data_IF_552736831967
#
_entry.id   IF_552736831967
#
_cell.length_a   1.000
_cell.length_b   1.000
_cell.length_c   1.000
_cell.angle_alpha   90.00
_cell.angle_beta   90.00
_cell.angle_gamma   90.00
#
_symmetry.space_group_name_H-M   'P 1'
#
loop_
_entity.id
_entity.type
_entity.pdbx_description
1 polymer ?
#
# COMPACT_ATOMS: atom_id res chain seq x y z
N UNK A 1 25.02 -23.88 -1.61
CA UNK A 1 25.28 -24.23 -0.02
C UNK A 1 25.01 -22.61 1.08
N UNK A 2 24.95 -21.41 0.54
CA UNK A 2 25.22 -19.92 1.42
C UNK A 2 23.16 -20.22 2.00
N UNK A 3 22.82 -20.10 1.25
CA UNK A 3 21.07 -20.50 0.64
C UNK A 3 20.37 -21.52 2.24
N UNK A 4 21.54 -22.70 2.45
CA UNK A 4 20.75 -23.71 3.08
C UNK A 4 20.98 -23.24 4.57
N UNK A 5 22.20 -22.38 5.18
CA UNK A 5 22.91 -21.88 5.75
C UNK A 5 22.10 -20.85 6.59
N UNK A 6 21.26 -20.16 5.74
CA UNK A 6 20.57 -19.01 5.78
C UNK A 6 18.43 -19.28 6.18
N UNK A 7 18.75 -20.54 5.79
CA UNK A 7 17.14 -21.09 6.23
C UNK A 7 16.84 -20.94 7.65
N UNK A 8 15.67 -21.00 8.54
CA UNK A 8 15.02 -20.00 9.19
C UNK A 8 15.53 -21.03 10.61
N UNK A 9 16.17 -22.04 11.03
CA UNK A 9 16.58 -22.86 11.58
C UNK A 9 17.99 -22.76 11.66
N UNK A 10 18.99 -21.96 11.45
CA UNK A 10 20.40 -21.64 11.92
C UNK A 10 20.09 -20.41 12.86
N UNK A 11 21.21 -20.80 13.64
CA UNK A 11 21.44 -19.47 14.86
C UNK A 11 21.88 -18.36 13.72
N UNK A 12 21.76 -16.88 14.49
CA UNK A 12 22.12 -15.50 13.79
C UNK A 12 23.77 -15.70 12.98
N UNK A 13 24.55 -16.41 14.53
CA UNK A 13 26.11 -16.22 13.77
C UNK A 13 26.37 -16.96 12.29
N UNK A 14 25.60 -18.07 13.07
CA UNK A 14 25.99 -19.27 11.50
C UNK A 14 25.65 -18.78 9.85
N UNK A 15 24.40 -17.17 10.20
CA UNK A 15 23.96 -16.87 9.40
C UNK A 15 24.60 -15.53 8.79
N UNK A 16 25.78 -14.98 9.75
CA UNK A 16 26.47 -13.87 9.61
C UNK A 16 27.81 -14.54 8.81
N UNK A 17 28.10 -15.80 9.23
CA UNK A 17 29.43 -17.09 8.97
C UNK A 17 29.05 -16.70 7.33
N UNK A 18 27.67 -17.42 7.20
CA UNK A 18 27.60 -17.67 5.90
C UNK A 18 27.75 -16.60 5.07
N UNK A 19 27.17 -15.61 5.47
CA UNK A 19 26.94 -14.32 4.51
C UNK A 19 28.45 -13.53 4.05
N UNK A 20 29.65 -13.72 5.26
CA UNK A 20 30.94 -13.57 5.09
C UNK A 20 31.78 -14.39 4.49
N UNK A 21 31.53 -15.75 4.55
CA UNK A 21 31.90 -16.54 3.35
C UNK A 21 31.71 -16.18 2.14
N UNK A 22 30.57 -15.78 1.41
CA UNK A 22 30.26 -16.04 0.55
C UNK A 22 30.71 -14.47 -0.02
N UNK A 23 31.28 -13.40 0.91
CA UNK A 23 31.82 -12.14 0.45
C UNK A 23 33.29 -12.16 0.35
N UNK A 24 34.23 -13.40 0.96
CA UNK A 24 35.18 -13.97 0.91
C UNK A 24 35.23 -13.96 -0.39
N UNK A 25 34.54 -15.10 -0.55
CA UNK A 25 34.47 -16.08 -2.32
C UNK A 25 34.81 -15.44 -3.13
N UNK A 26 33.57 -14.17 -3.43
CA UNK A 26 33.62 -12.35 -4.15
C UNK A 26 35.16 -12.45 -4.25
N UNK A 27 35.59 -11.58 -3.18
CA UNK A 27 37.05 -10.87 -2.77
C UNK A 27 38.43 -11.82 -3.49
N UNK A 28 38.34 -13.00 -3.48
CA UNK A 28 39.14 -13.87 -3.43
C UNK A 28 38.85 -14.37 -5.49
N UNK A 29 38.17 -13.92 -6.09
CA UNK A 29 37.52 -13.73 -7.73
C UNK A 29 38.16 -13.23 -8.30
N UNK A 30 39.22 -13.28 -9.56
CA UNK A 30 39.94 -12.42 -10.07
C UNK A 30 39.13 -12.25 -10.96
N UNK A 31 37.93 -12.52 -12.13
CA UNK A 31 37.17 -12.10 -12.78
C UNK A 31 35.69 -12.34 -12.36
N UNK A 32 35.20 -10.66 -11.42
CA UNK A 32 33.61 -11.08 -11.02
C UNK A 32 32.38 -10.70 -12.10
N UNK A 33 32.96 -10.36 -13.41
CA UNK A 33 32.29 -9.63 -14.27
C UNK A 33 30.97 -10.57 -14.97
N UNK A 34 31.03 -12.08 -14.60
CA UNK A 34 30.45 -13.16 -15.08
C UNK A 34 28.81 -12.63 -14.27
N UNK A 35 27.81 -12.97 -15.16
CA UNK A 35 26.41 -13.04 -14.62
C UNK A 35 25.74 -13.55 -13.39
N UNK A 36 26.30 -14.77 -12.97
CA UNK A 36 26.38 -15.93 -11.68
C UNK A 36 27.12 -14.73 -10.73
N UNK A 37 28.02 -14.56 -10.94
CA UNK A 37 28.55 -13.60 -10.25
C UNK A 37 28.16 -12.04 -9.55
N UNK A 38 27.76 -11.52 -10.38
CA UNK A 38 26.87 -10.39 -9.79
C UNK A 38 25.37 -10.61 -9.22
N UNK A 39 24.99 -12.03 -9.57
CA UNK A 39 23.89 -13.03 -8.94
C UNK A 39 24.16 -13.02 -7.27
N UNK A 40 25.48 -13.78 -7.30
CA UNK A 40 25.72 -13.80 -6.17
C UNK A 40 25.77 -12.49 -5.28
N UNK A 41 27.00 -11.66 -5.83
CA UNK A 41 26.84 -10.66 -5.35
C UNK A 41 25.58 -9.57 -5.01
N UNK A 42 24.77 -9.71 -5.50
CA UNK A 42 23.54 -9.22 -4.88
C UNK A 42 22.54 -9.73 -4.15
N UNK A 43 22.38 -11.56 -4.01
CA UNK A 43 22.20 -11.99 -3.38
C UNK A 43 22.87 -11.76 -1.81
N UNK A 44 24.20 -11.48 -2.13
CA UNK A 44 24.76 -11.75 -0.33
C UNK A 44 24.30 -9.74 -0.28
N UNK A 45 24.32 -9.26 -0.74
CA UNK A 45 23.79 -7.41 -0.80
C UNK A 45 22.79 -7.64 0.55
N UNK A 46 21.51 -8.26 -0.07
CA UNK A 46 20.48 -8.58 0.59
C UNK A 46 20.20 -8.72 1.78
N UNK A 47 20.94 -10.43 1.74
CA UNK A 47 21.49 -10.91 3.11
C UNK A 47 22.25 -9.79 4.29
N UNK A 48 23.00 -9.01 3.41
CA UNK A 48 23.70 -8.71 4.48
C UNK A 48 23.28 -7.59 5.20
N UNK A 49 22.65 -6.63 4.31
CA UNK A 49 21.64 -5.39 4.28
C UNK A 49 20.24 -6.24 5.40
N UNK A 50 19.69 -7.76 5.87
CA UNK A 50 19.29 -7.75 6.73
C UNK A 50 19.65 -8.15 7.98
N UNK A 51 20.93 -8.36 7.64
CA UNK A 51 21.76 -9.19 8.79
C UNK A 51 22.14 -8.08 9.85
N UNK A 52 22.51 -7.10 9.07
CA UNK A 52 23.26 -5.98 9.70
C UNK A 52 22.37 -4.80 10.39
N UNK A 53 20.98 -4.65 9.59
CA UNK A 53 20.07 -4.16 10.45
C UNK A 53 19.00 -5.03 11.15
N UNK A 54 19.80 -6.30 11.24
CA UNK A 54 19.21 -6.86 12.40
C UNK A 54 19.27 -6.16 14.01
N UNK A 55 18.42 -6.39 14.73
CA UNK A 55 18.76 -6.14 16.41
C UNK A 55 20.26 -6.40 16.83
N UNK A 56 20.32 -7.58 16.56
CA UNK A 56 21.35 -8.69 17.20
C UNK A 56 23.23 -8.05 16.98
N UNK A 57 22.68 -7.80 15.33
CA UNK A 57 23.91 -7.23 15.29
C UNK A 57 24.68 -6.28 15.65
N UNK A 58 24.10 -5.20 16.81
CA UNK A 58 24.64 -4.27 17.65
C UNK A 58 25.60 -5.24 18.53
N UNK A 59 25.23 -6.22 18.91
CA UNK A 59 25.71 -7.05 19.99
C UNK A 59 26.88 -7.89 19.49
N UNK A 60 26.96 -8.02 18.12
CA UNK A 60 27.98 -9.05 17.48
C UNK A 60 29.53 -8.60 17.98
N UNK A 61 30.15 -9.63 17.99
CA UNK A 61 31.59 -9.17 18.63
C UNK A 61 32.56 -8.27 17.40
N UNK A 62 32.93 -7.32 17.81
CA UNK A 62 34.19 -6.62 17.38
C UNK A 62 34.71 -6.43 16.07
N UNK A 63 35.14 -8.17 16.07
CA UNK A 63 36.12 -8.93 14.77
C UNK A 63 35.24 -9.05 13.93
N UNK A 64 34.24 -9.51 14.36
CA UNK A 64 33.24 -9.96 12.89
C UNK A 64 32.87 -8.71 11.73
N UNK A 65 32.52 -8.05 12.55
CA UNK A 65 32.55 -6.70 12.17
C UNK A 65 33.73 -6.18 11.56
N UNK A 66 34.88 -5.83 11.48
CA UNK A 66 35.98 -5.37 10.93
C UNK A 66 36.27 -6.61 10.12
N UNK A 67 36.00 -8.00 10.33
CA UNK A 67 36.28 -8.61 8.91
C UNK A 67 35.56 -8.23 7.91
N UNK A 68 34.11 -8.28 8.42
CA UNK A 68 33.20 -7.90 7.18
C UNK A 68 33.45 -6.74 6.86
N UNK A 69 33.86 -5.44 7.17
CA UNK A 69 34.88 -3.82 6.30
C UNK A 69 35.75 -4.35 5.87
N UNK A 70 36.98 -5.29 6.11
CA UNK A 70 38.21 -5.15 5.06
C UNK A 70 37.47 -6.12 3.87
N UNK A 71 36.55 -7.07 3.70
CA UNK A 71 36.62 -7.80 2.86
C UNK A 71 35.59 -6.78 1.84
N UNK A 72 34.61 -6.04 2.51
CA UNK A 72 33.67 -4.99 1.84
C UNK A 72 34.52 -3.60 1.30
N UNK A 73 35.59 -3.50 1.72
CA UNK A 73 36.28 -2.70 1.34
C UNK A 73 37.61 -3.19 0.11
N UNK A 74 37.65 -4.10 0.07
CA UNK A 74 38.98 -5.45 -1.08
C UNK A 74 37.70 -5.66 -2.07
N UNK A 75 36.41 -5.85 -2.03
CA UNK A 75 35.12 -6.20 -3.07
C UNK A 75 34.77 -4.30 -3.89
N UNK A 76 35.11 -3.24 -2.77
CA UNK A 76 34.64 -1.99 -3.63
C UNK A 76 35.44 -1.74 -4.38
N UNK A 77 36.50 -2.48 -4.83
CA UNK A 77 37.79 -1.62 -5.70
C UNK A 77 37.43 -2.15 -6.84
N UNK A 78 36.39 -2.97 -6.99
CA UNK A 78 35.78 -3.93 -8.13
C UNK A 78 34.48 -3.34 -8.55
N UNK A 79 34.38 -2.87 -9.83
CA UNK A 79 33.45 -1.92 -10.58
C UNK A 79 32.40 -2.49 -10.56
N UNK A 80 31.49 -3.46 -10.63
CA UNK A 80 30.40 -3.82 -10.17
C UNK A 80 30.08 -4.18 -8.87
N UNK A 81 30.98 -4.30 -8.33
CA UNK A 81 30.53 -4.39 -6.60
C UNK A 81 30.47 -3.51 -5.95
N UNK A 82 31.16 -1.98 -6.81
CA UNK A 82 31.53 -1.08 -5.54
C UNK A 82 30.21 -0.10 -5.29
N UNK A 83 29.39 -0.09 -6.21
CA UNK A 83 27.57 0.33 -6.34
C UNK A 83 27.19 -0.02 -4.20
N UNK A 84 27.46 -1.73 -4.64
CA UNK A 84 26.43 -2.24 -3.33
C UNK A 84 27.81 -2.51 -1.93
N UNK A 85 28.94 -2.54 -2.37
CA UNK A 85 29.96 -2.14 -0.85
C UNK A 85 29.63 -0.90 -0.35
N UNK A 86 29.54 0.23 -1.23
CA UNK A 86 29.13 1.72 -0.71
C UNK A 86 27.91 1.85 -0.09
N UNK A 87 26.91 1.30 -0.80
CA UNK A 87 25.89 1.28 0.24
C UNK A 87 25.99 0.23 1.90
N UNK A 88 26.56 -0.68 1.98
CA UNK A 88 27.05 -1.82 2.92
C UNK A 88 27.82 -0.86 4.29
N UNK A 89 29.16 -0.38 3.39
CA UNK A 89 30.28 -0.24 4.50
C UNK A 89 29.75 0.49 5.31
N UNK A 90 28.69 1.95 5.52
CA UNK A 90 28.79 2.71 6.94
C UNK A 90 27.89 1.82 7.66
N UNK A 91 26.83 1.24 7.35
CA UNK A 91 26.08 0.11 8.03
C UNK A 91 26.59 -0.58 8.78
N UNK A 92 27.61 -1.31 8.27
CA UNK A 92 28.65 -2.40 9.23
C UNK A 92 28.98 -2.31 10.69
N UNK A 93 29.37 -0.94 10.79
CA UNK A 93 29.86 -0.27 12.30
C UNK A 93 28.55 0.49 12.55
N UNK A 94 27.72 1.18 12.05
CA UNK A 94 26.88 2.36 13.08
C UNK A 94 25.74 1.93 11.83
N UNK A 95 24.79 1.24 11.98
CA UNK A 95 23.54 0.73 11.19
C UNK A 95 22.21 1.57 11.77
N UNK A 96 22.52 2.32 12.73
CA UNK A 96 21.42 2.75 13.51
C UNK A 96 21.63 4.30 13.75
N UNK A 97 23.09 5.03 13.22
CA UNK A 97 23.76 5.79 13.96
C UNK A 97 23.51 7.47 13.11
N UNK A 98 22.80 7.02 12.09
CA UNK A 98 22.46 8.49 11.22
C UNK A 98 21.70 9.29 11.92
N UNK A 99 22.50 10.73 11.71
CA UNK A 99 21.73 11.82 12.99
C UNK A 99 20.21 12.32 12.33
N UNK A 100 20.41 12.34 11.24
CA UNK A 100 18.83 12.14 10.57
C UNK A 100 17.72 11.16 11.31
N UNK A 101 18.15 10.00 11.55
CA UNK A 101 17.41 8.82 11.84
C UNK A 101 17.42 9.17 13.12
N UNK A 102 17.97 9.27 13.71
CA UNK A 102 17.91 9.26 15.57
C UNK A 102 16.83 10.71 15.62
N UNK A 103 16.99 11.94 14.75
CA UNK A 103 15.73 12.61 14.91
C UNK A 103 14.48 11.99 14.78
N UNK A 104 14.33 11.34 13.35
CA UNK A 104 13.08 10.50 13.23
C UNK A 104 13.07 10.26 14.31
N UNK A 105 13.69 9.07 14.98
CA UNK A 105 13.28 8.58 16.73
C UNK A 105 13.13 8.89 17.81
N UNK A 106 13.85 10.01 17.85
CA UNK A 106 13.43 11.38 18.72
C UNK A 106 12.26 11.83 18.75
N UNK A 107 11.18 12.15 17.75
CA UNK A 107 10.27 12.91 17.05
C UNK A 107 9.67 14.31 18.10
N UNK A 108 10.77 14.64 18.88
CA UNK A 108 11.42 15.69 19.28
C UNK A 108 11.09 17.22 18.43
N UNK A 109 11.30 16.74 17.25
CA UNK A 109 11.90 18.42 16.17
C UNK A 109 11.53 17.88 15.10
N UNK A 110 10.68 18.94 14.65
CA UNK A 110 10.29 18.51 12.69
C UNK A 110 11.57 18.85 12.37
N UNK A 111 11.95 17.92 11.23
CA UNK A 111 12.96 17.78 10.29
C UNK A 111 12.77 18.17 9.17
N UNK A 112 13.76 19.14 8.71
CA UNK A 112 13.46 19.50 7.64
C UNK A 112 14.07 18.62 6.17
N UNK A 113 12.73 18.74 5.43
CA UNK A 113 12.81 18.16 4.24
C UNK A 113 13.95 17.50 3.36
N UNK A 114 14.87 18.77 3.56
CA UNK A 114 16.29 18.90 2.59
C UNK A 114 17.54 17.38 3.25
N UNK A 115 17.46 17.18 4.43
CA UNK A 115 17.49 16.71 5.55
C UNK A 115 17.30 15.43 5.21
N UNK A 116 16.09 14.91 5.20
CA UNK A 116 15.71 13.81 5.29
C UNK A 116 15.86 13.72 3.47
N UNK A 117 15.79 14.39 2.45
CA UNK A 117 16.20 13.88 0.98
C UNK A 117 17.55 13.49 1.32
N UNK A 118 18.39 14.25 1.91
CA UNK A 118 19.60 13.83 1.72
C UNK A 118 20.26 13.13 2.93
N UNK A 119 19.09 12.17 3.78
CA UNK A 119 19.60 10.83 4.23
C UNK A 119 18.92 9.13 3.39
N UNK A 120 18.06 9.78 2.70
CA UNK A 120 17.48 9.04 1.24
C UNK A 120 18.70 8.72 0.25
N UNK A 121 18.98 9.53 0.12
CA UNK A 121 19.95 10.12 -0.80
C UNK A 121 21.03 8.79 0.01
N UNK A 122 21.71 9.36 0.84
CA UNK A 122 22.83 8.44 1.54
C UNK A 122 22.54 6.90 1.72
N UNK A 123 21.30 6.33 1.84
CA UNK A 123 21.06 5.09 2.47
C UNK A 123 20.74 4.62 1.03
N UNK A 124 19.42 5.14 0.65
CA UNK A 124 18.94 4.57 -0.75
C UNK A 124 17.95 4.16 -0.37
N UNK A 125 16.81 4.13 -1.01
CA UNK A 125 14.99 3.44 -1.06
C UNK A 125 15.61 2.31 -0.14
N UNK A 126 16.18 1.41 -0.96
CA UNK A 126 15.93 -0.19 -0.88
C UNK A 126 16.93 -0.08 0.66
N UNK A 127 17.59 0.26 1.01
CA UNK A 127 17.90 0.38 2.72
C UNK A 127 16.95 0.91 3.43
N UNK A 128 16.23 1.59 3.32
CA UNK A 128 14.89 2.26 4.40
C UNK A 128 14.14 1.15 3.89
N UNK A 129 13.63 0.26 3.01
CA UNK A 129 12.77 -0.72 2.40
C UNK A 129 12.98 -2.00 3.78
N UNK A 130 14.43 -1.82 3.73
CA UNK A 130 15.19 -3.72 4.67
C UNK A 130 14.91 -3.30 5.80
N UNK A 131 15.29 -1.28 6.62
CA UNK A 131 15.46 -1.24 7.50
C UNK A 131 13.52 -1.48 8.30
N UNK A 132 12.57 -0.54 7.33
CA UNK A 132 11.54 -1.20 7.94
C UNK A 132 10.79 -2.41 8.06
N UNK A 133 11.27 -2.87 7.51
CA UNK A 133 10.95 -4.26 7.00
C UNK A 133 11.37 -5.39 8.02
N UNK A 134 12.62 -5.14 8.48
CA UNK A 134 13.19 -5.71 9.63
C UNK A 134 13.03 -4.82 10.67
N UNK A 135 12.60 -3.92 11.16
CA UNK A 135 11.84 -3.53 12.64
C UNK A 135 10.44 -3.86 12.40
N UNK A 136 9.52 -4.07 11.23
CA UNK A 136 7.99 -5.08 11.90
C UNK A 136 8.62 -6.45 12.20
N UNK A 137 9.32 -6.76 12.13
CA UNK A 137 9.34 -7.97 12.36
C UNK A 137 9.98 -8.39 14.00
N UNK A 138 9.51 -6.65 14.36
CA UNK A 138 9.73 -6.59 15.97
C UNK A 138 8.18 -6.21 16.44
N UNK A 139 7.73 -6.41 17.61
CA UNK A 139 6.28 -5.17 17.72
C UNK A 139 7.02 -4.11 18.80
N UNK A 140 8.31 -3.90 19.63
CA UNK A 140 9.11 -3.05 19.89
C UNK A 140 8.95 -1.89 18.98
N UNK A 141 9.19 -2.13 17.81
CA UNK A 141 10.10 -1.46 16.61
C UNK A 141 8.85 -0.16 15.75
N UNK A 142 7.45 -0.97 15.85
CA UNK A 142 6.26 -0.18 15.20
C UNK A 142 6.51 0.97 15.15
N UNK A 143 6.57 1.77 16.09
CA UNK A 143 6.36 3.01 16.52
C UNK A 143 7.86 3.51 15.62
N UNK A 144 8.63 2.79 15.54
CA UNK A 144 9.85 3.51 15.10
C UNK A 144 9.88 3.57 13.83
N UNK A 145 9.13 2.42 13.18
CA UNK A 145 9.18 1.93 11.36
C UNK A 145 8.05 2.97 11.15
N UNK A 146 6.40 3.50 11.83
CA UNK A 146 5.89 4.15 11.64
C UNK A 146 6.56 5.91 11.35
N UNK A 147 7.47 5.94 12.30
CA UNK A 147 7.85 7.50 12.20
C UNK A 147 8.62 7.25 10.37
N UNK A 148 9.62 6.38 10.70
CA UNK A 148 10.32 6.28 9.27
C UNK A 148 8.99 6.72 7.94
N UNK A 149 8.19 5.70 8.17
CA UNK A 149 6.96 5.81 7.23
C UNK A 149 6.54 6.73 6.74
N UNK A 150 6.47 7.87 7.57
CA UNK A 150 5.90 9.04 7.60
C UNK A 150 6.50 9.88 7.08
N UNK A 151 8.16 10.22 7.34
CA UNK A 151 8.95 10.92 6.78
C UNK A 151 9.21 10.46 5.47
N UNK A 152 9.14 9.39 4.76
CA UNK A 152 9.38 8.48 3.59
C UNK A 152 8.11 8.98 2.95
N UNK A 153 7.15 9.13 3.11
CA UNK A 153 5.89 9.37 2.24
C UNK A 153 5.57 10.82 1.92
N UNK A 154 6.08 11.62 3.23
CA UNK A 154 5.97 13.37 2.83
C UNK A 154 7.06 13.57 2.15
N UNK A 155 8.21 13.22 1.60
CA UNK A 155 9.39 13.17 1.02
C UNK A 155 8.85 13.01 -0.62
N UNK A 156 7.73 11.67 -0.70
CA UNK A 156 7.22 10.97 -1.76
C UNK A 156 6.09 12.11 -2.72
N UNK A 157 5.69 12.67 -1.61
CA UNK A 157 4.71 13.48 -2.02
C UNK A 157 4.89 15.25 -2.22
N UNK A 158 6.51 15.97 -2.03
CA UNK A 158 6.90 16.74 -2.43
C UNK A 158 7.50 16.73 -4.08
N UNK A 159 7.45 15.32 -4.63
CA UNK A 159 7.73 15.55 -6.02
C UNK A 159 6.31 16.02 -6.85
N UNK A 160 5.63 16.93 -6.09
CA UNK A 160 4.56 17.29 -7.19
C UNK A 160 4.86 19.15 -6.95
N UNK A 161 5.79 19.47 -6.49
CA UNK A 161 6.15 20.58 -6.29
C UNK A 161 7.53 20.94 -6.77
N UNK A 162 7.97 21.12 -7.88
CA UNK A 162 8.66 22.15 -8.67
C UNK A 162 9.61 22.88 -8.30
N UNK A 163 9.42 23.40 -7.57
CA UNK A 163 10.39 24.63 -6.48
C UNK A 163 11.04 23.49 -5.52
N UNK A 164 11.02 22.56 -5.24
CA UNK A 164 11.83 21.58 -4.09
C UNK A 164 12.86 20.96 -5.26
N UNK A 165 14.17 20.60 -3.69
CA UNK A 165 15.01 19.49 -4.32
C UNK A 165 14.47 18.25 -4.89
N UNK A 166 15.33 17.55 -5.57
CA UNK A 166 15.47 16.64 -6.85
C UNK A 166 15.22 15.13 -6.10
N UNK A 167 14.27 15.13 -5.75
CA UNK A 167 13.87 13.67 -4.88
C UNK A 167 14.81 11.93 -5.71
N UNK A 168 15.52 11.53 -4.49
CA UNK A 168 15.93 10.00 -4.87
C UNK A 168 14.99 9.37 -5.70
N UNK A 169 15.15 9.26 -6.99
CA UNK A 169 14.27 7.96 -7.86
C UNK A 169 13.58 6.73 -6.69
N UNK A 170 12.97 6.53 -6.72
CA UNK A 170 11.90 5.55 -6.07
C UNK A 170 10.88 5.03 -7.36
N UNK A 171 10.67 3.32 -6.78
CA UNK A 171 9.77 2.97 -7.98
C UNK A 171 7.91 3.04 -7.27
N UNK A 172 7.05 2.73 -7.81
CA UNK A 172 6.00 2.70 -7.25
C UNK A 172 5.49 1.28 -6.31
N UNK A 173 6.69 0.45 -6.96
CA UNK A 173 6.73 -1.08 -5.64
C UNK A 173 6.85 -0.20 -4.52
N UNK A 174 8.77 0.82 -4.19
CA UNK A 174 8.64 1.10 -3.27
C UNK A 174 7.18 2.12 -2.30
N UNK A 175 7.04 2.72 -3.02
CA UNK A 175 5.97 3.63 -2.71
C UNK A 175 4.58 3.08 -2.15
N UNK A 176 4.11 1.98 -2.69
CA UNK A 176 3.13 1.10 -2.56
C UNK A 176 3.37 0.44 -1.24
N UNK A 177 4.78 -0.10 -1.22
CA UNK A 177 5.03 -1.26 0.29
C UNK A 177 5.04 0.38 1.27
N UNK A 178 5.59 1.58 1.02
CA UNK A 178 5.38 1.95 2.05
C UNK A 178 4.37 2.53 2.56
N UNK A 179 3.25 3.06 1.84
CA UNK A 179 1.95 3.12 1.41
C UNK A 179 1.26 2.25 2.57
N UNK A 180 1.15 0.97 2.05
CA UNK A 180 0.97 -0.26 2.54
C UNK A 180 0.44 -0.34 3.79
N UNK A 181 2.33 -0.05 4.54
CA UNK A 181 2.57 -0.37 5.45
C UNK A 181 2.21 0.91 6.89
N UNK A 182 2.26 1.74 6.13
CA UNK A 182 2.18 3.10 6.64
C UNK A 182 0.38 3.03 7.33
N UNK A 183 -0.46 2.99 6.37
CA UNK A 183 -1.86 2.93 6.59
C UNK A 183 -2.26 1.57 7.52
N UNK A 184 -1.21 0.38 7.26
CA UNK A 184 -1.50 -0.88 8.48
C UNK A 184 -1.19 -0.28 9.66
N UNK A 185 -0.59 0.52 10.13
CA UNK A 185 -0.12 1.32 11.36
C UNK A 185 -0.41 1.83 11.96
N UNK A 186 -1.52 2.96 10.77
CA UNK A 186 -1.93 4.14 11.09
C UNK A 186 -3.05 3.62 11.49
N UNK A 187 -3.78 2.27 11.20
CA UNK A 187 -5.04 2.12 11.30
C UNK A 187 -5.31 1.33 12.84
N UNK A 188 -3.86 0.97 13.33
CA UNK A 188 -3.85 0.70 15.06
C UNK A 188 -3.34 1.54 15.86
N UNK A 189 -2.55 2.61 15.28
CA UNK A 189 -1.95 3.72 16.39
C UNK A 189 -3.26 5.06 16.59
N UNK A 190 -4.03 4.77 14.87
CA UNK A 190 -4.89 6.39 15.22
C UNK A 190 -5.68 6.29 14.11
N UNK A 191 -7.13 5.89 14.24
CA UNK A 191 -7.97 5.29 13.72
C UNK A 191 -8.54 6.92 12.73
N UNK A 192 -8.23 7.89 14.06
CA UNK A 192 -9.38 9.11 12.87
C UNK A 192 -8.73 9.74 12.18
N UNK A 193 -7.32 9.60 12.27
CA UNK A 193 -6.29 10.13 11.57
C UNK A 193 -6.47 9.27 10.14
N UNK A 194 -6.32 8.10 10.44
CA UNK A 194 -6.96 6.75 9.05
C UNK A 194 -7.91 6.94 8.39
N UNK A 195 -8.71 7.49 8.82
CA UNK A 195 -10.23 7.77 8.13
C UNK A 195 -10.33 9.06 7.54
N UNK A 196 -9.36 9.95 7.69
CA UNK A 196 -9.17 11.44 7.22
C UNK A 196 -8.32 10.92 5.70
N UNK A 197 -7.23 10.19 6.12
CA UNK A 197 -6.32 10.38 4.83
C UNK A 197 -6.50 9.53 4.19
N UNK A 198 -7.06 8.12 4.51
CA UNK A 198 -7.63 7.56 3.43
C UNK A 198 -8.72 7.86 2.28
N UNK A 199 -9.80 9.32 3.13
CA UNK A 199 -10.50 9.58 2.10
C UNK A 199 -10.10 10.70 1.24
N UNK A 200 -8.78 10.90 1.29
CA UNK A 200 -8.25 11.83 0.61
C UNK A 200 -7.64 11.14 -0.60
N UNK A 201 -7.26 9.95 -0.23
CA UNK A 201 -6.82 9.10 -2.02
C UNK A 201 -7.22 8.98 -2.96
N UNK A 202 -8.75 8.64 -2.64
CA UNK A 202 -9.51 8.50 -4.23
C UNK A 202 -9.23 7.49 -4.46
N UNK A 203 -9.39 6.99 -5.90
CA UNK A 203 -8.73 5.96 -6.53
C UNK A 203 -7.34 5.14 -6.14
N UNK A 204 -6.13 5.75 -5.69
CA UNK A 204 -5.16 5.40 -4.87
C UNK A 204 -5.52 4.49 -4.03
N UNK A 205 -6.80 4.54 -2.58
CA UNK A 205 -7.17 4.23 -2.05
C UNK A 205 -7.81 3.08 -2.34
N UNK A 206 -8.43 2.93 -3.49
CA UNK A 206 -9.10 1.79 -3.74
C UNK A 206 -7.87 0.85 -3.64
N UNK A 207 -6.43 1.07 -4.75
CA UNK A 207 -5.82 0.39 -5.37
C UNK A 207 -4.92 -0.09 -4.07
N UNK A 208 -5.17 0.67 -2.78
CA UNK A 208 -4.12 0.65 -1.74
C UNK A 208 -5.04 -0.96 -1.17
N UNK A 209 -6.12 -0.71 -0.70
CA UNK A 209 -7.04 -1.67 -0.31
C UNK A 209 -6.98 -2.91 -0.75
N UNK A 210 -6.71 -3.00 -2.49
CA UNK A 210 -7.01 -4.25 -2.90
C UNK A 210 -5.12 -4.78 -3.01
N UNK A 211 -4.59 -3.99 -2.70
CA UNK A 211 -3.16 -4.70 -1.65
C UNK A 211 -2.86 -5.47 -0.94
N UNK A 212 -3.45 -4.66 0.35
CA UNK A 212 -3.61 -4.63 1.32
C UNK A 212 -4.31 -6.23 2.03
N UNK A 213 -5.96 -6.12 1.04
CA UNK A 213 -6.21 -7.18 1.38
C UNK A 213 -5.84 -8.69 0.90
N UNK A 214 -5.27 -8.55 0.04
CA UNK A 214 -4.08 -9.81 -0.53
C UNK A 214 -3.12 -10.34 -0.01
N UNK A 215 -2.84 -9.15 0.71
CA UNK A 215 -1.14 -9.39 1.57
C UNK A 215 -0.97 -10.67 2.29
N UNK A 216 -0.32 -11.89 2.71
CA UNK A 216 -0.13 -12.41 3.55
C UNK A 216 0.48 -12.30 4.95
N UNK A 217 -0.01 -12.75 5.76
CA UNK A 217 -0.01 -12.45 7.35
C UNK A 217 1.06 -12.93 7.65
N UNK A 218 2.05 -12.78 7.19
CA UNK A 218 3.82 -12.96 7.38
C UNK A 218 4.10 -12.34 8.59
N UNK A 219 3.68 -11.11 8.64
CA UNK A 219 4.32 -9.39 9.48
C UNK A 219 2.65 -9.70 10.07
N UNK A 220 2.95 -8.95 11.61
CA UNK A 220 2.09 -9.11 12.40
C UNK A 220 0.86 -8.19 11.59
N UNK A 221 1.19 -7.11 11.43
CA UNK A 221 0.68 -5.91 10.80
C UNK A 221 -0.50 -6.40 9.77
N UNK A 222 -0.35 -7.15 9.23
CA UNK A 222 -1.50 -7.61 8.22
C UNK A 222 -2.46 -8.63 9.24
N UNK A 223 -2.14 -8.89 9.96
CA UNK A 223 -3.73 -9.76 11.01
C UNK A 223 -4.84 -9.66 10.82
N UNK A 224 -4.95 -8.53 10.92
CA UNK A 224 -6.41 -7.18 10.85
C UNK A 224 -6.40 -7.36 9.12
N UNK A 225 -5.81 -7.60 8.47
CA UNK A 225 -5.54 -6.75 6.77
C UNK A 225 -6.88 -6.53 5.97
N UNK A 226 -8.15 -7.50 6.92
CA UNK A 226 -9.48 -7.45 6.27
C UNK A 226 -10.30 -6.31 6.97
N UNK A 227 -9.44 -6.47 7.73
CA UNK A 227 -10.53 -5.33 9.29
C UNK A 227 -10.04 -3.91 8.20
N UNK A 228 -8.94 -3.75 8.18
CA UNK A 228 -7.88 -2.49 8.14
C UNK A 228 -8.77 -1.93 6.65
N UNK A 229 -8.82 -3.02 5.59
CA UNK A 229 -9.52 -3.05 3.97
C UNK A 229 -11.26 -2.78 4.16
N UNK A 230 -11.48 -3.37 4.97
CA UNK A 230 -13.05 -2.86 5.48
C UNK A 230 -13.11 -1.61 5.44
N UNK A 231 -12.54 -1.04 6.90
CA UNK A 231 -12.72 0.17 7.23
C UNK A 231 -12.50 1.23 6.32
N UNK A 232 -11.06 1.14 5.27
CA UNK A 232 -10.90 1.98 4.04
C UNK A 232 -11.83 2.09 3.33
N UNK A 233 -12.19 0.55 2.62
CA UNK A 233 -13.24 0.97 1.61
C UNK A 233 -14.67 1.12 2.19
N UNK A 234 -15.13 1.21 3.20
CA UNK A 234 -15.96 2.19 3.56
C UNK A 234 -15.67 3.99 3.64
N UNK A 235 -14.64 4.31 3.76
CA UNK A 235 -14.15 5.68 3.86
C UNK A 235 -14.40 6.39 2.80
N UNK A 236 -13.69 5.03 1.90
CA UNK A 236 -13.59 5.37 0.11
C UNK A 236 -15.14 5.85 -0.58
N UNK A 237 -15.91 4.38 0.16
CA UNK A 237 -17.85 4.54 -0.29
C UNK A 237 -18.03 5.86 0.33
N UNK A 238 -18.01 6.62 1.51
CA UNK A 238 -18.36 7.41 1.86
C UNK A 238 -18.36 8.90 1.09
N UNK A 239 -16.87 8.86 0.57
CA UNK A 239 -16.35 10.00 -0.08
C UNK A 239 -16.83 9.62 -1.44
N UNK A 240 -16.78 8.67 -2.20
CA UNK A 240 -17.69 8.23 -3.46
C UNK A 240 -18.79 8.99 -3.28
N UNK A 241 -19.66 8.59 -2.40
CA UNK A 241 -21.36 8.67 -2.97
C UNK A 241 -21.31 10.26 -2.45
N UNK A 242 -20.37 11.33 -2.21
CA UNK A 242 -21.16 13.02 -2.56
C UNK A 242 -20.81 13.35 -3.54
N UNK A 243 -19.83 12.87 -4.18
CA UNK A 243 -19.73 13.50 -5.77
C UNK A 243 -20.61 12.81 -7.19
N UNK A 244 -21.26 14.15 -7.50
CA UNK A 244 -21.92 13.34 -9.06
C UNK A 244 -20.97 12.81 -10.01
N UNK A 245 -21.43 12.38 -10.32
CA UNK A 245 -20.78 11.34 -11.69
C UNK A 245 -19.19 10.88 -11.53
N UNK A 246 -19.13 10.37 -10.14
CA UNK A 246 -17.57 9.45 -9.40
C UNK A 246 -17.59 8.38 -10.41
N UNK A 247 -16.13 8.37 -10.93
CA UNK A 247 -15.64 7.19 -11.98
C UNK A 247 -15.05 5.90 -11.01
N UNK A 248 -14.81 6.56 -9.69
CA UNK A 248 -14.07 5.67 -8.85
C UNK A 248 -15.36 5.28 -8.07
N UNK A 249 -16.05 5.29 -7.65
CA UNK A 249 -17.49 5.04 -6.76
C UNK A 249 -17.73 3.18 -7.49
N UNK A 250 -17.83 3.09 -8.70
CA UNK A 250 -17.52 1.89 -8.96
C UNK A 250 -16.72 1.04 -8.45
N UNK A 251 -15.54 1.23 -8.50
CA UNK A 251 -14.26 0.89 -8.15
C UNK A 251 -14.17 0.48 -6.72
N UNK A 252 -14.66 1.78 -5.94
CA UNK A 252 -14.63 1.67 -4.69
C UNK A 252 -16.11 0.56 -3.99
N UNK A 253 -17.38 0.88 -4.44
CA UNK A 253 -18.67 -0.23 -4.17
C UNK A 253 -17.71 -2.06 -4.45
N UNK A 254 -17.27 -2.46 -6.47
CA UNK A 254 -16.67 -3.05 -6.64
C UNK A 254 -15.88 -3.82 -5.02
N UNK A 255 -14.79 -3.08 -5.12
CA UNK A 255 -13.37 -3.47 -4.06
C UNK A 255 -14.52 -3.91 -2.92
N UNK A 256 -15.31 -3.36 -1.98
CA UNK A 256 -15.78 -3.04 -1.09
C UNK A 256 -16.80 -4.93 -0.78
N UNK A 257 -17.39 -4.89 -1.58
CA UNK A 257 -18.18 -6.64 -2.31
C UNK A 257 -17.10 -7.30 -2.32
N UNK A 258 -16.51 -7.36 -3.02
CA UNK A 258 -14.51 -7.99 -3.12
C UNK A 258 -14.74 -8.54 -1.31
N UNK A 259 -14.56 -7.83 -0.52
CA UNK A 259 -14.30 -7.74 1.11
C UNK A 259 -15.35 -8.30 1.45
N UNK A 260 -16.08 -8.30 1.33
CA UNK A 260 -17.67 -8.72 1.93
C UNK A 260 -17.79 -10.47 1.82
N UNK A 261 -17.60 -10.46 0.38
CA UNK A 261 -17.37 -12.25 -0.26
C UNK A 261 -16.23 -12.73 0.33
N UNK A 262 -14.91 -12.38 0.97
CA UNK A 262 -13.59 -12.53 1.77
C UNK A 262 -14.22 -12.79 3.10
N UNK A 263 -14.59 -11.84 3.79
CA UNK A 263 -15.34 -11.87 5.23
C UNK A 263 -16.53 -13.01 5.36
N UNK A 264 -16.92 -13.44 4.13
CA UNK A 264 -18.18 -14.09 4.39
C UNK A 264 -19.22 -13.60 5.09
N UNK A 265 -19.44 -12.03 4.82
CA UNK A 265 -20.69 -11.96 4.97
C UNK A 265 -21.66 -12.08 5.14
N UNK A 266 -22.65 -12.32 6.12
CA UNK A 266 -24.12 -12.89 6.13
C UNK A 266 -24.59 -12.00 5.60
N UNK A 267 -26.10 -12.78 4.68
CA UNK A 267 -26.93 -12.36 3.51
C UNK A 267 -27.75 -11.23 4.45
N UNK A 268 -28.10 -11.84 5.77
CA UNK A 268 -28.66 -10.74 6.29
C UNK A 268 -27.85 -9.43 6.88
N UNK A 269 -26.27 -9.57 7.14
CA UNK A 269 -25.99 -8.54 7.29
C UNK A 269 -25.68 -7.50 6.28
N UNK A 270 -25.18 -8.40 5.62
CA UNK A 270 -25.06 -7.77 3.82
C UNK A 270 -26.10 -6.55 3.78
N UNK A 271 -27.57 -7.33 3.59
CA UNK A 271 -28.62 -6.93 3.14
C UNK A 271 -28.46 -5.21 4.51
N UNK A 272 -28.21 -5.64 5.85
CA UNK A 272 -29.08 -4.17 6.27
C UNK A 272 -27.23 -3.34 6.16
N UNK A 273 -26.55 -3.25 6.11
CA UNK A 273 -24.96 -2.88 5.55
C UNK A 273 -25.56 -1.85 3.93
N UNK A 274 -26.16 -2.72 3.26
CA UNK A 274 -26.47 -1.60 2.10
C UNK A 274 -27.58 -0.92 2.08
N UNK A 275 -28.84 -1.26 2.81
CA UNK A 275 -29.52 -0.24 2.95
C UNK A 275 -29.14 0.89 4.00
N UNK A 276 -28.20 0.62 5.04
CA UNK A 276 -27.73 1.62 5.80
C UNK A 276 -26.57 2.79 4.52
N UNK A 277 -26.05 2.21 3.57
CA UNK A 277 -25.24 2.80 2.60
C UNK A 277 -26.37 3.77 1.44
N UNK A 278 -27.18 2.75 1.11
CA UNK A 278 -28.68 3.48 0.35
C UNK A 278 -29.02 4.89 1.07
N UNK A 279 -29.12 4.61 2.15
CA UNK A 279 -29.81 6.12 2.79
C UNK A 279 -28.83 7.54 2.95
N UNK A 280 -27.79 7.24 2.30
CA UNK A 280 -27.08 8.21 1.73
C UNK A 280 -26.65 8.64 0.53
N UNK A 281 -27.42 8.11 -0.48
CA UNK A 281 -27.35 8.04 -1.65
C UNK A 281 -28.32 8.49 -2.51
N UNK A 282 -28.24 9.84 -3.01
CA UNK A 282 -29.25 10.29 -3.58
C UNK A 282 -29.35 10.31 -5.11
N UNK A 283 -28.03 9.69 -5.81
CA UNK A 283 -27.60 10.06 -6.66
C UNK A 283 -27.71 8.65 -7.73
N UNK A 284 -28.78 8.76 -8.71
CA UNK A 284 -29.69 7.22 -9.39
C UNK A 284 -28.67 6.50 -10.12
N UNK A 285 -27.83 7.10 -10.91
CA UNK A 285 -26.14 6.56 -11.32
C UNK A 285 -25.68 5.57 -10.26
N UNK A 286 -25.59 5.62 -9.26
CA UNK A 286 -24.75 5.31 -8.19
C UNK A 286 -25.81 4.16 -7.67
N UNK A 287 -26.98 4.05 -7.63
CA UNK A 287 -28.24 3.55 -7.10
C UNK A 287 -27.97 1.98 -8.50
N UNK A 288 -27.91 2.61 -9.47
CA UNK A 288 -27.86 1.67 -10.33
C UNK A 288 -26.35 0.67 -10.31
N UNK A 289 -25.43 1.19 -10.51
CA UNK A 289 -24.13 1.00 -10.21
C UNK A 289 -24.16 -0.07 -8.64
N UNK A 290 -24.81 0.26 -7.47
CA UNK A 290 -24.69 -0.56 -6.82
C UNK A 290 -25.64 -2.17 -7.03
N UNK A 291 -27.02 -1.70 -7.96
CA UNK A 291 -28.12 -2.74 -8.39
C UNK A 291 -26.91 -3.55 -8.86
N UNK A 292 -26.03 -3.22 -10.12
CA UNK A 292 -25.13 -4.30 -11.00
C UNK A 292 -24.47 -5.13 -10.62
N UNK A 293 -23.57 -4.27 -9.94
CA UNK A 293 -22.51 -5.19 -9.02
C UNK A 293 -22.81 -6.04 -7.70
N UNK A 294 -24.25 -5.75 -7.28
CA UNK A 294 -24.67 -6.86 -6.31
C UNK A 294 -25.35 -8.07 -7.21
N UNK A 295 -25.72 -7.70 -8.22
CA UNK A 295 -26.28 -8.81 -8.79
C UNK A 295 -25.40 -9.69 -9.14
N UNK A 296 -23.97 -8.99 -9.73
CA UNK A 296 -22.96 -9.56 -10.36
C UNK A 296 -21.79 -10.70 -9.82
N UNK A 297 -21.95 -9.88 -8.42
CA UNK A 297 -21.45 -10.83 -7.12
C UNK A 297 -21.74 -11.68 -6.50
N UNK A 298 -23.46 -11.32 -5.71
CA UNK A 298 -23.89 -12.19 -5.07
C UNK A 298 -25.32 -12.86 -5.39
N UNK A 299 -25.74 -12.73 -7.16
CA UNK A 299 -26.87 -12.92 -7.64
C UNK A 299 -28.18 -13.24 -6.84
N UNK A 300 -28.66 -14.71 -6.71
CA UNK A 300 -29.62 -14.44 -6.51
C UNK A 300 -30.12 -14.05 -5.05
N UNK A 301 -29.16 -14.36 -4.21
CA UNK A 301 -29.65 -13.84 -2.49
C UNK A 301 -29.92 -12.34 -2.54
N UNK A 302 -29.22 -11.62 -3.20
CA UNK A 302 -29.18 -10.51 -3.14
C UNK A 302 -30.71 -9.89 -4.41
N UNK A 303 -31.53 -10.74 -5.22
CA UNK A 303 -32.28 -10.75 -5.84
C UNK A 303 -33.35 -9.25 -5.44
N UNK A 304 -33.87 -9.73 -4.51
CA UNK A 304 -35.07 -8.97 -4.06
C UNK A 304 -34.68 -7.41 -3.64
N UNK A 305 -33.51 -7.07 -2.82
CA UNK A 305 -32.79 -6.09 -2.70
C UNK A 305 -31.79 -4.86 -4.28
N UNK A 306 -32.15 -5.75 -4.86
CA UNK A 306 -31.36 -5.42 -6.50
C UNK A 306 -32.57 -4.97 -7.09
N UNK A 307 -33.77 -5.63 -7.06
CA UNK A 307 -34.97 -4.92 -7.76
C UNK A 307 -35.62 -3.74 -6.85
N UNK A 308 -35.21 -3.74 -5.44
CA UNK A 308 -35.48 -2.07 -4.80
C UNK A 308 -34.71 -1.35 -5.25
N UNK A 309 -33.24 -1.65 -5.59
CA UNK A 309 -32.70 -0.68 -6.30
C UNK A 309 -32.70 0.01 -7.51
N UNK A 310 -33.03 -0.77 -8.34
CA UNK A 310 -33.25 -0.27 -9.41
C UNK A 310 -34.59 0.59 -9.40
N UNK A 311 -35.73 -0.64 -8.79
CA UNK A 311 -36.82 0.69 -8.66
C UNK A 311 -36.61 1.82 -7.99
N UNK A 312 -36.03 2.17 -7.11
CA UNK A 312 -35.58 3.60 -6.81
C UNK A 312 -35.15 4.39 -7.60
N UNK A 313 -33.76 3.97 -7.60
CA UNK A 313 -33.39 4.70 -9.10
C UNK A 313 -34.01 5.24 -10.37
N UNK A 314 -35.17 3.94 -10.96
CA UNK A 314 -35.95 4.77 -11.91
C UNK A 314 -36.66 5.56 -11.13
N UNK A 315 -37.16 5.84 -10.10
CA UNK A 315 -38.23 6.32 -9.34
C UNK A 315 -37.61 8.14 -9.17
N UNK A 316 -35.85 7.99 -8.68
CA UNK A 316 -35.52 9.29 -8.53
C UNK A 316 -34.97 9.84 -10.16
N UNK A 317 -34.92 9.29 -10.93
CA UNK A 317 -34.97 9.71 -12.63
C UNK A 317 -36.05 10.28 -13.52
N UNK A 318 -37.42 9.73 -12.80
CA UNK A 318 -38.57 10.28 -13.20
C UNK A 318 -38.96 11.43 -12.79
N UNK A 319 -38.52 11.50 -11.41
CA UNK A 319 -38.89 12.72 -10.45
C UNK A 319 -37.82 13.84 -11.29
N UNK A 320 -36.60 13.70 -11.44
CA UNK A 320 -35.65 14.41 -12.23
C UNK A 320 -36.24 14.77 -13.37
N UNK A 321 -36.71 14.13 -14.59
CA UNK A 321 -37.49 14.27 -15.67
C UNK A 321 -38.41 15.64 -15.53
N UNK A 322 -39.48 14.86 -14.62
CA UNK A 322 -40.69 16.07 -14.07
C UNK A 322 -39.69 17.47 -14.38
N UNK A 323 -38.33 17.25 -13.33
CA UNK A 323 -38.46 19.02 -12.65
C UNK A 323 -37.46 19.40 -14.19
N UNK A 324 -37.19 18.57 -14.99
CA UNK A 324 -36.54 19.24 -16.15
C UNK A 324 -37.52 19.76 -16.73
N UNK A 325 -38.43 18.83 -17.25
CA UNK A 325 -39.79 19.32 -18.07
C UNK A 325 -40.77 20.88 -17.34
N UNK A 326 -40.65 20.96 -16.44
CA UNK A 326 -41.13 22.29 -15.62
C UNK A 326 -39.83 23.69 -15.46
N UNK A 327 -38.81 23.19 -15.40
CA UNK A 327 -37.53 24.22 -16.13
C UNK A 327 -37.49 24.12 -16.87
N UNK A 328 -37.52 23.80 -18.08
CA UNK A 328 -37.01 23.89 -19.44
C UNK A 328 -37.98 24.86 -20.21
N UNK A 329 -37.78 25.85 -20.84
CA UNK A 329 -38.55 27.09 -22.35
C UNK A 329 -38.15 25.80 -23.17
N UNK A 330 -37.01 24.98 -23.46
CA UNK A 330 -36.32 24.11 -24.14
C UNK A 330 -37.48 22.91 -24.71
N UNK A 331 -38.01 22.42 -25.54
CA UNK A 331 -38.71 21.23 -25.56
C UNK A 331 -37.85 19.81 -25.48
N UNK A 332 -36.90 19.69 -25.90
CA UNK A 332 -35.92 18.88 -25.58
C UNK A 332 -34.39 19.11 -25.23
N UNK A 333 -34.02 19.75 -23.88
CA UNK A 333 -32.49 19.83 -23.46
C UNK A 333 -31.76 18.79 -23.46
N UNK A 334 -30.63 18.92 -23.74
CA UNK A 334 -29.40 17.33 -23.75
C UNK A 334 -29.69 16.83 -22.28
N UNK A 335 -30.03 17.50 -21.45
CA UNK A 335 -29.82 16.69 -20.06
C UNK A 335 -31.38 15.13 -20.02
N UNK A 336 -32.02 16.06 -20.61
CA UNK A 336 -33.56 14.98 -20.88
C UNK A 336 -33.04 13.99 -21.57
N UNK A 337 -32.07 14.16 -22.84
CA UNK A 337 -32.01 13.09 -23.65
C UNK A 337 -30.92 11.66 -22.80
N UNK A 338 -30.10 12.36 -22.18
CA UNK A 338 -28.95 11.37 -21.37
C UNK A 338 -30.17 10.84 -20.22
N UNK A 339 -30.81 11.48 -19.38
CA UNK A 339 -31.42 10.53 -18.05
C UNK A 339 -32.62 9.75 -18.81
N UNK A 340 -33.22 9.92 -20.17
CA UNK A 340 -33.97 9.28 -20.84
C UNK A 340 -33.25 8.17 -21.17
N UNK A 341 -31.50 7.85 -21.84
CA UNK A 341 -30.88 7.27 -22.08
C UNK A 341 -30.59 6.41 -20.81
N UNK A 342 -30.39 7.19 -19.26
CA UNK A 342 -30.27 6.22 -18.56
C UNK A 342 -31.56 5.49 -17.60
N UNK A 343 -32.41 6.05 -18.04
CA UNK A 343 -34.09 5.44 -17.82
C UNK A 343 -33.99 3.72 -18.59
N UNK A 344 -33.50 4.16 -19.41
CA UNK A 344 -33.81 3.16 -20.66
C UNK A 344 -32.81 1.69 -20.55
N UNK A 345 -31.42 2.34 -19.88
CA UNK A 345 -30.83 0.95 -19.33
C UNK A 345 -31.72 0.19 -17.89
N UNK A 346 -31.72 1.17 -16.98
CA UNK A 346 -32.17 0.85 -15.68
C UNK A 346 -33.49 0.27 -16.16
N UNK A 347 -34.65 0.11 -16.75
CA UNK A 347 -35.71 -0.79 -17.09
C UNK A 347 -35.33 -1.91 -17.87
N UNK A 348 -34.03 -2.43 -18.63
CA UNK A 348 -33.37 -3.08 -19.44
C UNK A 348 -33.16 -4.05 -18.41
N UNK A 349 -31.85 -3.38 -17.73
CA UNK A 349 -31.26 -3.87 -16.50
C UNK A 349 -32.05 -4.75 -15.26
N UNK A 350 -33.54 -4.33 -14.64
CA UNK A 350 -34.36 -4.65 -14.47
C UNK A 350 -35.19 -5.42 -14.78
N UNK A 351 -35.52 -5.84 -15.88
CA UNK A 351 -36.20 -6.52 -16.63
C UNK A 351 -35.34 -7.68 -16.47
N UNK A 352 -33.80 -8.02 -16.54
CA UNK A 352 -32.64 -8.93 -16.89
C UNK A 352 -32.93 -9.62 -14.92
N UNK A 353 -33.35 -8.71 -14.49
CA UNK A 353 -33.15 -9.15 -13.30
C UNK A 353 -34.00 -10.02 -12.99
N UNK A 354 -35.02 -9.89 -13.11
CA UNK A 354 -36.69 -10.56 -13.10
C UNK A 354 -36.93 -11.40 -14.26
N UNK A 355 -36.36 -11.60 -15.60
CA UNK A 355 -36.43 -12.73 -16.20
C UNK A 355 -35.88 -13.69 -16.29
N UNK A 356 -35.31 -14.40 -15.60
CA UNK A 356 -34.59 -15.39 -14.70
C UNK A 356 -35.72 -16.46 -13.69
#
# INVERSE_FOLDING_TARGET
>A
EIENKLQKNSNYADRVEAVLSGWEHLAGTVRPDGTHIQELAFFLYKWSLRLVLYGEWTGLAQIVKTRLQAILQKCSRVGVLEPLCRTLLPLVNEPWGHPTLKAIFSGTQEIADEEVIKYIEAETWEVIRVRVDTMMESKKCEDLAFRILKVCLRCIELKNDTARPEIPHYTDEDHNHFMDLYFGLLYKEDQITFVREVGELETKGVQMVNRIVKKQEKLKVWKHRLKIGNLAAKVLLTVACKKNDNPFFWQAFNEWCDIQQELKTPDDELQKMIHRLRQEIEISSHIYTMASILYQKFGECCRALVTELFIRGLTIDMNSREGIMVKSEDKRPKELVELELQMACGYMDLAQVNSI
#
